data_IF_185395193278
#
_entry.id   IF_185395193278
#
_cell.length_a   1.000
_cell.length_b   1.000
_cell.length_c   1.000
_cell.angle_alpha   90.00
_cell.angle_beta   90.00
_cell.angle_gamma   90.00
#
_symmetry.space_group_name_H-M   'P 1'
#
loop_
_entity.id
_entity.type
_entity.pdbx_description
1 polymer ?
#
# COMPACT_ATOMS: atom_id res chain seq x y z
N UNK A 1 7.15 -8.28 -0.40
CA UNK A 1 7.32 -7.25 -2.03
C UNK A 1 6.67 -6.51 -2.34
N UNK A 2 4.63 -6.98 -2.61
CA UNK A 2 3.88 -6.16 -2.72
C UNK A 2 3.45 -4.73 -1.73
N UNK A 3 3.82 -5.16 -0.44
CA UNK A 3 3.49 -3.91 0.66
C UNK A 3 4.85 -2.65 -0.04
N UNK A 4 6.05 -2.98 -0.30
CA UNK A 4 6.96 -2.16 -0.85
C UNK A 4 6.68 -1.13 -1.80
N UNK A 5 6.06 -1.66 -3.30
CA UNK A 5 5.92 -1.38 -3.99
C UNK A 5 4.64 -0.73 -3.71
N UNK A 6 3.41 -0.58 -3.33
CA UNK A 6 2.37 -0.19 -2.78
C UNK A 6 3.28 1.50 -2.01
N UNK A 7 3.78 1.20 -0.69
CA UNK A 7 4.24 2.33 -0.16
C UNK A 7 5.02 3.08 -1.11
N UNK A 8 5.77 2.80 -2.19
CA UNK A 8 6.91 3.97 -2.85
C UNK A 8 5.59 4.42 -4.09
N UNK A 9 4.63 3.57 -4.31
CA UNK A 9 3.64 4.42 -5.43
C UNK A 9 3.19 5.63 -4.35
N UNK A 10 2.47 5.11 -3.27
CA UNK A 10 1.76 6.27 -2.66
C UNK A 10 2.65 7.36 -2.11
N UNK A 11 3.99 7.07 -1.26
CA UNK A 11 4.88 8.36 -1.33
C UNK A 11 5.38 8.98 -2.66
N UNK A 12 4.96 8.42 -4.11
CA UNK A 12 5.21 9.49 -4.93
C UNK A 12 3.93 10.37 -5.36
N UNK A 13 2.86 10.00 -4.60
CA UNK A 13 1.84 10.76 -5.16
C UNK A 13 2.03 11.83 -3.87
N UNK A 14 2.73 11.60 -2.79
CA UNK A 14 2.48 12.72 -1.68
C UNK A 14 3.90 13.69 -2.61
N UNK A 15 4.76 13.10 -3.25
CA UNK A 15 5.81 13.74 -3.63
C UNK A 15 5.09 15.08 -4.63
N UNK A 16 3.86 14.21 -6.05
CA UNK A 16 3.99 15.09 -6.77
C UNK A 16 2.68 16.23 -5.96
N UNK A 17 1.85 16.19 -4.99
CA UNK A 17 1.18 17.02 -3.97
C UNK A 17 1.79 17.85 -3.48
N UNK A 18 3.16 17.85 -3.63
CA UNK A 18 4.04 18.86 -2.54
C UNK A 18 4.00 18.32 -1.26
N UNK A 19 3.37 17.40 -1.05
CA UNK A 19 3.57 16.86 0.68
C UNK A 19 4.69 16.79 1.23
N UNK A 20 5.19 16.65 2.43
CA UNK A 20 6.11 16.49 2.92
C UNK A 20 5.79 14.37 3.13
N UNK A 21 6.91 13.83 2.56
CA UNK A 21 7.08 12.10 2.61
C UNK A 21 7.59 11.70 4.31
N UNK A 22 6.17 11.35 4.92
CA UNK A 22 6.78 10.78 5.93
C UNK A 22 7.77 9.23 5.71
N UNK A 23 8.85 9.60 7.04
CA UNK A 23 9.92 8.30 6.98
C UNK A 23 9.49 7.08 7.85
N UNK A 24 8.48 6.33 7.08
CA UNK A 24 7.68 5.02 8.07
C UNK A 24 7.19 4.14 6.85
N UNK A 25 6.56 3.30 6.84
CA UNK A 25 6.58 2.28 6.55
C UNK A 25 5.02 1.83 6.34
N UNK A 26 4.38 2.46 7.45
CA UNK A 26 2.72 2.53 7.62
C UNK A 26 1.88 3.04 6.67
N UNK A 27 1.23 1.87 5.77
CA UNK A 27 0.54 2.44 4.63
C UNK A 27 -0.77 3.51 5.50
N UNK A 28 -1.05 3.47 6.64
CA UNK A 28 -2.32 4.40 6.82
C UNK A 28 -1.59 5.76 7.37
N UNK A 29 -0.97 5.57 7.75
CA UNK A 29 -0.25 7.34 8.10
C UNK A 29 -0.01 8.07 6.94
N UNK A 30 0.67 6.83 5.91
CA UNK A 30 1.21 7.36 4.27
C UNK A 30 -0.01 8.13 3.85
N UNK A 31 -1.17 7.40 3.52
CA UNK A 31 -2.45 8.04 3.12
C UNK A 31 -3.52 8.79 3.82
N UNK A 32 -3.02 8.69 5.10
CA UNK A 32 -4.03 9.95 5.88
C UNK A 32 -3.43 11.20 5.59
N UNK A 33 -1.89 10.86 5.16
CA UNK A 33 -2.09 12.54 4.12
C UNK A 33 -1.78 12.79 2.76
N UNK A 34 -2.87 12.43 2.44
CA UNK A 34 -2.94 12.57 0.68
C UNK A 34 -4.53 13.05 1.49
N UNK A 35 -4.64 14.12 0.11
CA UNK A 35 -6.02 14.02 -0.70
C UNK A 35 -5.64 14.43 -1.82
N UNK A 36 -6.60 13.61 -2.51
CA UNK A 36 -7.91 12.83 -1.83
C UNK A 36 -7.33 11.76 -1.58
N UNK A 37 -7.51 11.00 -0.88
CA UNK A 37 -7.55 9.68 -0.16
C UNK A 37 -7.52 8.31 -1.77
N UNK A 38 -6.93 7.27 -1.38
CA UNK A 38 -6.81 5.69 -2.77
C UNK A 38 -8.39 5.30 -2.01
N UNK A 39 -9.00 5.17 -3.02
CA UNK A 39 -10.55 4.11 -2.38
C UNK A 39 -10.51 3.16 -1.87
N UNK A 40 -9.39 2.48 -2.00
CA UNK A 40 -9.19 1.31 -1.20
C UNK A 40 -8.16 1.52 0.15
N UNK A 41 -8.77 2.69 1.08
CA UNK A 41 -7.34 3.21 2.10
C UNK A 41 -7.90 1.87 3.07
N UNK A 42 -9.10 1.58 3.18
CA UNK A 42 -8.99 0.43 4.64
C UNK A 42 -8.43 -1.49 4.43
N UNK A 43 -8.54 -1.54 2.55
CA UNK A 43 -7.66 -2.66 2.66
C UNK A 43 -6.07 -2.67 2.12
N UNK A 44 -5.59 -1.17 1.93
CA UNK A 44 -4.30 -1.12 2.22
C UNK A 44 -3.84 -1.04 3.23
N UNK A 45 -4.77 -0.38 4.25
CA UNK A 45 -4.27 -0.48 5.97
C UNK A 45 -3.61 -2.18 6.20
N UNK A 46 -5.11 -3.28 6.28
CA UNK A 46 -4.56 -4.72 6.03
C UNK A 46 -3.54 -5.53 5.94
N UNK A 47 -3.12 -4.61 4.46
CA UNK A 47 -2.14 -5.66 3.59
C UNK A 47 -0.86 -5.12 4.59
N UNK A 48 -0.70 -3.96 5.40
CA UNK A 48 0.70 -3.60 6.39
C UNK A 48 0.59 -4.54 7.73
N UNK A 49 -0.77 -4.77 8.05
CA UNK A 49 -1.02 -6.07 8.91
C UNK A 49 -0.64 -7.21 8.52
N UNK A 50 -0.86 -7.79 7.28
CA UNK A 50 -0.28 -8.63 6.36
C UNK A 50 1.04 -8.97 6.30
N UNK A 51 1.26 -7.95 6.09
CA UNK A 51 3.09 -8.08 5.45
C UNK A 51 4.05 -8.28 6.83
N UNK A 52 3.01 -7.45 8.27
CA UNK A 52 3.88 -7.29 9.29
C UNK A 52 3.35 -8.76 10.34
N UNK A 53 2.33 -9.36 9.79
CA UNK A 53 2.34 -10.48 10.64
C UNK A 53 2.53 -11.90 10.34
N UNK A 54 2.71 -12.05 8.87
CA UNK A 54 3.47 -13.08 7.96
C UNK A 54 5.30 -13.31 8.07
N UNK A 55 5.61 -11.94 8.94
CA UNK A 55 7.59 -12.08 8.82
C UNK A 55 7.80 -12.87 10.39
N UNK A 56 6.62 -12.88 11.19
CA UNK A 56 7.04 -13.35 12.34
C UNK A 56 6.57 -14.73 12.76
N UNK A 57 5.25 -15.26 11.68
CA UNK A 57 4.75 -16.63 11.66
C UNK A 57 5.73 -17.39 10.93
N UNK A 58 7.07 -17.90 11.49
CA UNK A 58 7.10 -18.52 10.80
C UNK A 58 7.44 -20.05 10.75
N UNK A 59 6.41 -20.67 9.86
CA UNK A 59 6.63 -21.93 9.49
C UNK A 59 5.18 -22.70 9.13
N UNK A 60 4.47 -22.02 9.18
CA UNK A 60 2.93 -22.94 9.02
C UNK A 60 1.95 -22.21 7.94
N UNK A 61 2.04 -20.71 7.41
CA UNK A 61 0.93 -20.13 6.68
C UNK A 61 1.56 -19.94 5.37
N UNK A 62 0.34 -21.09 4.90
CA UNK A 62 0.44 -21.37 3.26
C UNK A 62 -0.33 -20.15 2.22
N UNK A 63 0.04 -19.13 1.62
CA UNK A 63 -0.65 -18.37 1.54
C UNK A 63 -0.91 -18.72 -0.35
N UNK A 64 -2.47 -18.59 -0.15
CA UNK A 64 -3.66 -18.48 -1.29
C UNK A 64 -3.11 -18.16 -2.26
N UNK A 65 -3.67 -18.43 -3.21
CA UNK A 65 -3.58 -17.92 -4.54
C UNK A 65 -4.56 -16.79 -4.88
N UNK A 66 -5.69 -16.65 -3.82
CA UNK A 66 -6.82 -15.95 -4.12
C UNK A 66 -6.33 -14.72 -2.95
N UNK A 67 -5.68 -15.01 -1.78
CA UNK A 67 -4.50 -14.17 -1.31
C UNK A 67 -4.03 -13.27 -2.16
N UNK A 68 -3.31 -13.77 -2.70
CA UNK A 68 -2.21 -13.23 -3.46
C UNK A 68 -2.79 -12.88 -4.68
N UNK A 69 -3.87 -12.91 -5.27
CA UNK A 69 -4.50 -11.76 -6.55
C UNK A 69 -4.72 -11.27 -5.87
N UNK A 70 -5.64 -11.31 -4.72
CA UNK A 70 -6.33 -9.55 -4.24
C UNK A 70 -5.11 -8.95 -3.67
N UNK A 71 -4.39 -9.71 -3.29
CA UNK A 71 -2.95 -8.77 -3.30
C UNK A 71 -2.67 -7.88 -4.53
N UNK A 72 -2.54 -8.40 -5.42
CA UNK A 72 -2.07 -8.38 -6.76
C UNK A 72 -3.20 -6.53 -7.42
N UNK A 73 -4.59 -7.14 -6.89
CA UNK A 73 -5.39 -6.12 -7.26
C UNK A 73 -5.40 -5.05 -6.51
N UNK A 74 -5.08 -4.57 -5.48
CA UNK A 74 -5.24 -3.92 -4.38
C UNK A 74 -3.47 -2.90 -4.77
N UNK A 75 -2.52 -3.44 -5.55
CA UNK A 75 -1.36 -2.73 -6.22
C UNK A 75 -1.49 -2.35 -7.24
N UNK A 76 -2.38 -2.97 -7.91
CA UNK A 76 -2.84 -2.06 -9.33
C UNK A 76 -3.51 -0.99 -9.56
N UNK A 77 -4.60 -1.50 -8.58
CA UNK A 77 -5.95 0.20 -7.68
C UNK A 77 -4.92 1.21 -7.60
N UNK A 78 -3.52 1.06 -6.72
CA UNK A 78 -3.06 1.78 -6.16
C UNK A 78 -1.97 2.43 -6.91
N UNK A 79 -1.70 1.75 -8.28
CA UNK A 79 -0.82 2.04 -9.44
C UNK A 79 -1.84 2.88 -9.76
N UNK A 80 -2.72 2.62 -10.56
CA UNK A 80 -4.02 3.64 -11.19
C UNK A 80 -4.18 5.33 -10.65
N UNK A 81 -4.58 4.49 -9.43
CA UNK A 81 -4.80 6.15 -8.26
C UNK A 81 -3.66 6.87 -8.54
N UNK A 82 -2.13 6.26 -8.39
CA UNK A 82 -1.00 7.02 -8.31
C UNK A 82 -0.83 8.05 -9.90
N UNK A 83 -1.07 7.39 -11.05
CA UNK A 83 -1.16 7.51 -12.08
C UNK A 83 -2.20 8.95 -12.61
N UNK A 84 -3.14 8.64 -11.67
CA UNK A 84 -4.42 9.82 -12.30
C UNK A 84 -3.82 11.09 -11.24
N UNK A 85 -2.77 10.73 -10.21
CA UNK A 85 -2.55 12.10 -9.48
C UNK A 85 -1.08 12.70 -10.27
N UNK A 86 -0.46 11.75 -10.25
CA UNK A 86 0.75 12.70 -11.11
C UNK A 86 1.08 13.05 -12.71
N UNK A 87 1.39 13.95 -13.11
CA UNK A 87 1.12 14.81 -13.94
C UNK A 87 2.29 14.06 -15.00
#
# INVERSE_FOLDING_TARGET
MLQQAVEKCLKAVLVAQGKPVPLVHDLAVIIDRMDPKPGASEELHELTDFASVRRYEEGTFVVTREETDAAIKLVEATIAFADSQIP
#
